data_IF_734968725605
#
_entry.id   IF_734968725605
#
_cell.length_a   1.000
_cell.length_b   1.000
_cell.length_c   1.000
_cell.angle_alpha   90.00
_cell.angle_beta   90.00
_cell.angle_gamma   90.00
#
_symmetry.space_group_name_H-M   'P 1'
#
loop_
_entity.id
_entity.type
_entity.pdbx_description
1 polymer ?
#
# COMPACT_ATOMS: atom_id res chain seq x y z
N UNK A 1 -1.47 31.51 9.70
CA UNK A 1 -1.17 30.70 10.60
C UNK A 1 -2.30 30.13 12.13
N UNK A 2 -3.38 30.39 11.44
CA UNK A 2 -4.22 30.41 12.27
C UNK A 2 -4.87 28.50 12.36
N UNK A 3 -4.34 27.44 11.52
CA UNK A 3 -4.26 26.26 11.33
C UNK A 3 -3.49 25.67 12.53
N UNK A 4 -1.83 26.44 12.20
CA UNK A 4 -0.84 25.61 13.16
C UNK A 4 -1.12 26.28 14.29
N UNK A 5 -1.73 27.04 15.03
CA UNK A 5 -2.03 27.15 16.56
C UNK A 5 -2.70 26.67 17.18
N UNK A 6 -4.40 26.32 15.78
CA UNK A 6 -4.94 25.07 16.48
C UNK A 6 -4.44 23.55 16.56
N UNK A 7 -3.61 23.09 15.84
CA UNK A 7 -3.01 22.35 16.26
C UNK A 7 -2.24 22.09 17.23
N UNK A 8 -1.52 23.35 17.47
CA UNK A 8 -0.45 23.53 18.82
C UNK A 8 -1.42 23.47 20.09
N UNK A 9 -2.44 24.29 19.77
CA UNK A 9 -3.98 24.17 20.75
C UNK A 9 -4.24 23.05 21.33
N UNK A 10 -4.59 21.70 20.14
CA UNK A 10 -5.21 20.61 20.36
C UNK A 10 -3.93 19.46 21.21
N UNK A 11 -3.03 20.04 20.78
CA UNK A 11 -1.94 19.16 21.51
C UNK A 11 -1.30 19.50 22.62
N UNK A 12 -1.67 20.74 23.40
CA UNK A 12 -1.47 20.71 24.52
C UNK A 12 -2.79 21.15 25.85
N UNK A 13 -3.46 20.28 24.72
CA UNK A 13 -4.83 20.30 25.88
C UNK A 13 -4.87 18.71 26.19
N UNK A 14 -4.75 18.28 27.44
CA UNK A 14 -4.93 17.08 28.01
C UNK A 14 -5.76 16.30 28.00
N UNK A 15 -6.66 16.95 27.68
CA UNK A 15 -8.52 16.18 27.35
C UNK A 15 -8.29 15.31 25.69
N UNK A 16 -7.28 16.30 24.81
CA UNK A 16 -7.29 15.92 23.63
C UNK A 16 -6.43 14.84 23.46
N UNK A 17 -5.79 14.67 23.62
CA UNK A 17 -4.63 13.67 23.93
C UNK A 17 -4.49 12.25 22.86
N UNK A 18 -6.29 11.48 23.14
CA UNK A 18 -6.06 10.47 22.32
C UNK A 18 -6.49 11.24 21.03
N UNK A 19 -7.38 12.47 20.73
CA UNK A 19 -7.69 12.95 19.43
C UNK A 19 -6.17 13.21 18.63
N UNK A 20 -5.18 13.36 19.14
CA UNK A 20 -3.83 13.68 18.84
C UNK A 20 -3.15 12.38 18.09
N UNK A 21 -3.55 11.34 18.29
CA UNK A 21 -2.95 10.22 18.52
C UNK A 21 -3.82 9.42 16.41
N UNK A 22 -3.38 10.05 15.28
CA UNK A 22 -3.85 10.07 14.40
C UNK A 22 -4.06 11.35 13.61
N UNK A 23 -3.83 12.55 13.86
CA UNK A 23 -4.21 13.76 13.57
C UNK A 23 -3.83 13.62 12.34
N UNK A 24 -4.19 14.23 11.11
CA UNK A 24 -3.74 14.44 9.92
C UNK A 24 -4.55 15.68 9.31
N UNK A 25 -3.92 17.11 9.25
CA UNK A 25 -4.28 17.94 8.65
C UNK A 25 -4.04 18.19 7.20
N UNK A 26 -4.75 17.95 5.93
CA UNK A 26 -4.38 18.30 4.63
C UNK A 26 -5.11 19.95 4.48
N UNK A 27 -4.14 20.56 4.02
CA UNK A 27 -4.40 22.13 3.27
C UNK A 27 -4.36 22.00 2.10
N UNK A 28 -5.70 22.25 1.93
CA UNK A 28 -6.57 22.51 0.38
C UNK A 28 -5.83 23.86 -0.44
N UNK A 29 -5.89 23.71 -1.65
CA UNK A 29 -5.80 24.81 -2.58
C UNK A 29 -4.32 25.12 -2.47
N UNK A 30 -3.31 24.13 -2.14
CA UNK A 30 -2.02 24.95 -2.02
C UNK A 30 -1.14 26.46 -3.23
N UNK A 31 -1.78 25.27 -4.38
CA UNK A 31 -1.52 26.00 -5.73
C UNK A 31 -2.14 27.27 -5.40
N UNK A 32 -2.61 27.96 -4.83
CA UNK A 32 -2.69 29.53 -5.21
C UNK A 32 -1.38 30.27 -4.83
N UNK A 33 -0.62 29.88 -3.83
CA UNK A 33 0.67 30.76 -3.51
C UNK A 33 1.54 29.58 -3.25
N UNK A 34 2.20 29.09 -4.05
CA UNK A 34 3.37 27.82 -4.18
C UNK A 34 4.67 28.80 -3.70
N UNK A 35 4.84 30.08 -3.88
CA UNK A 35 6.53 29.94 -3.66
C UNK A 35 6.40 30.57 -1.83
N UNK A 36 5.21 30.85 -1.38
CA UNK A 36 4.79 31.17 0.04
C UNK A 36 5.85 30.86 0.89
N UNK A 37 6.82 31.37 1.67
CA UNK A 37 7.67 30.46 2.56
C UNK A 37 6.93 30.44 3.90
N UNK A 38 5.78 30.55 4.04
CA UNK A 38 4.91 30.43 5.30
C UNK A 38 4.21 29.02 4.89
N UNK A 39 4.00 28.97 3.77
CA UNK A 39 3.27 27.29 3.24
C UNK A 39 4.46 26.28 3.82
N UNK A 40 5.33 26.65 3.76
CA UNK A 40 6.71 25.52 3.91
C UNK A 40 7.11 25.48 5.80
N UNK A 41 6.97 26.71 6.31
CA UNK A 41 7.11 27.04 7.10
C UNK A 41 6.13 25.99 8.58
N UNK A 42 4.86 25.80 7.73
CA UNK A 42 3.67 24.81 8.61
C UNK A 42 3.71 23.72 7.89
N UNK A 43 4.70 23.06 6.25
CA UNK A 43 4.28 21.99 6.61
C UNK A 43 5.39 21.06 7.21
N UNK A 44 6.35 21.50 7.75
CA UNK A 44 7.26 21.54 8.63
C UNK A 44 6.87 20.72 9.93
N UNK A 45 5.16 20.91 10.09
CA UNK A 45 4.61 20.18 11.16
C UNK A 45 4.26 19.01 10.53
N UNK A 46 4.73 17.70 11.72
CA UNK A 46 4.31 16.31 11.29
C UNK A 46 2.57 15.76 11.00
N UNK A 47 2.07 16.51 11.35
CA UNK A 47 0.29 16.50 11.70
C UNK A 47 -0.15 17.11 9.82
N UNK A 48 0.42 18.00 9.42
CA UNK A 48 0.45 18.97 8.16
C UNK A 48 0.76 18.24 7.15
N UNK A 49 -0.08 18.24 5.71
CA UNK A 49 0.35 18.38 4.82
C UNK A 49 -0.31 18.82 3.29
N UNK A 50 -0.02 19.17 2.74
CA UNK A 50 -0.04 20.01 1.33
C UNK A 50 -1.03 19.78 0.03
N UNK A 51 -2.17 19.78 -0.23
CA UNK A 51 -2.31 18.83 -1.79
C UNK A 51 -1.86 20.20 -2.93
N UNK A 52 -1.79 19.47 -4.45
CA UNK A 52 -1.64 19.97 -5.42
C UNK A 52 -2.91 20.89 -6.38
N UNK A 53 -4.06 20.92 -5.74
CA UNK A 53 -5.14 21.63 -6.28
C UNK A 53 -5.19 22.50 -6.52
N UNK A 54 -5.37 23.63 -7.52
CA UNK A 54 -5.28 25.42 -8.00
C UNK A 54 -3.94 25.25 -9.10
N UNK A 55 -2.77 23.82 -8.61
CA UNK A 55 -1.99 24.42 -9.28
C UNK A 55 -1.43 23.96 -11.00
N UNK A 56 -1.29 24.93 -11.41
CA UNK A 56 -1.07 25.20 -13.20
C UNK A 56 -0.04 25.56 -13.03
N UNK A 57 0.23 25.87 -14.92
CA UNK A 57 1.74 26.41 -15.98
C UNK A 57 2.77 26.43 -14.99
N UNK A 58 2.99 27.52 -14.46
CA UNK A 58 4.71 27.76 -13.93
C UNK A 58 4.47 27.41 -12.37
N UNK A 59 3.25 27.44 -12.12
CA UNK A 59 3.65 27.48 -10.66
C UNK A 59 3.85 26.16 -10.44
N UNK A 60 3.40 25.21 -11.01
CA UNK A 60 3.60 24.06 -11.26
C UNK A 60 5.13 23.41 -10.56
N UNK A 61 6.30 24.15 -11.08
CA UNK A 61 8.17 24.06 -11.16
C UNK A 61 8.26 25.05 -9.46
N UNK A 62 7.66 25.74 -9.26
CA UNK A 62 7.78 26.49 -8.09
C UNK A 62 7.44 25.88 -6.89
N UNK A 63 6.25 24.92 -6.77
CA UNK A 63 5.44 24.33 -5.73
C UNK A 63 6.87 23.31 -5.23
N UNK A 64 7.51 22.55 -6.24
CA UNK A 64 8.21 21.51 -6.42
C UNK A 64 9.94 21.63 -5.67
N UNK A 65 9.98 22.81 -6.23
CA UNK A 65 11.21 23.67 -6.06
C UNK A 65 11.69 24.19 -4.47
N UNK A 66 10.77 24.87 -4.26
CA UNK A 66 10.60 25.73 -2.80
C UNK A 66 10.57 24.35 -2.15
N UNK A 67 9.79 23.23 -1.82
CA UNK A 67 9.25 22.25 -1.34
C UNK A 67 10.98 21.69 -0.74
N UNK A 68 11.53 21.37 -2.18
CA UNK A 68 12.63 20.28 -2.21
C UNK A 68 14.07 21.47 -1.30
N UNK A 69 13.82 22.55 -1.78
CA UNK A 69 14.68 23.38 -1.31
C UNK A 69 14.09 23.90 0.61
N UNK A 70 13.20 24.08 1.08
CA UNK A 70 12.79 24.79 2.17
C UNK A 70 12.45 23.25 3.19
N UNK A 71 12.69 21.87 2.83
CA UNK A 71 11.93 21.12 3.29
C UNK A 71 12.98 19.49 3.87
N UNK A 72 13.81 19.62 2.48
CA UNK A 72 14.86 18.80 2.66
C UNK A 72 15.83 18.71 3.84
N UNK A 73 15.53 19.68 4.52
CA UNK A 73 16.99 19.69 5.66
C UNK A 73 15.97 19.36 6.91
N UNK A 74 14.99 18.51 6.57
CA UNK A 74 14.20 17.92 8.37
C UNK A 74 14.37 16.56 7.99
N UNK A 75 13.63 15.97 9.14
CA UNK A 75 13.76 14.18 8.96
C UNK A 75 12.99 13.89 8.92
N UNK A 76 12.52 14.24 7.79
CA UNK A 76 11.20 13.46 7.02
C UNK A 76 11.51 13.72 5.52
N UNK A 77 11.12 13.01 4.54
CA UNK A 77 10.95 13.42 2.67
C UNK A 77 10.42 14.18 2.81
N UNK A 78 10.90 15.05 1.93
CA UNK A 78 10.03 16.66 1.49
C UNK A 78 8.65 16.40 0.69
N UNK A 79 8.98 15.12 -0.04
CA UNK A 79 7.50 15.13 -0.64
C UNK A 79 6.52 14.19 -0.24
N UNK A 80 7.02 13.84 1.26
CA UNK A 80 6.13 12.74 2.14
C UNK A 80 4.95 13.98 2.61
N UNK A 81 4.87 15.28 2.09
CA UNK A 81 4.53 16.68 2.85
C UNK A 81 3.32 16.83 1.52
N UNK A 82 3.50 16.45 0.60
CA UNK A 82 2.27 16.88 -0.86
C UNK A 82 1.91 15.79 -1.75
N UNK A 83 0.45 16.23 -1.18
CA UNK A 83 -0.56 15.29 -2.03
C UNK A 83 -0.81 15.64 -3.39
N UNK A 84 -1.23 14.66 -3.96
CA UNK A 84 -1.74 14.98 -5.57
C UNK A 84 -3.24 15.28 -5.65
N UNK A 85 -3.60 16.59 -5.95
CA UNK A 85 -4.67 16.78 -5.94
C UNK A 85 -4.92 17.68 -6.76
N UNK A 86 -6.78 17.54 -8.07
CA UNK A 86 -7.16 18.36 -8.72
C UNK A 86 -8.15 19.09 -9.06
N UNK A 87 -8.68 19.09 -7.65
CA UNK A 87 -10.20 20.31 -7.39
C UNK A 87 -10.98 19.84 -8.67
N UNK A 88 -11.10 18.63 -9.42
CA UNK A 88 -12.02 17.90 -10.40
C UNK A 88 -13.17 17.58 -9.84
N UNK A 89 -14.51 18.38 -9.96
CA UNK A 89 -14.62 18.52 -11.52
C UNK A 89 -14.95 20.05 -11.46
N UNK A 90 -13.93 21.33 -10.90
CA UNK A 90 -13.93 22.51 -11.04
C UNK A 90 -12.72 22.90 -12.25
N UNK A 91 -11.95 22.06 -11.87
CA UNK A 91 -10.62 22.56 -12.62
C UNK A 91 -9.81 20.82 -13.44
N UNK A 92 -9.83 20.77 -15.03
CA UNK A 92 -9.45 19.57 -15.31
C UNK A 92 -8.30 19.26 -16.29
N UNK A 93 -7.56 20.47 -16.74
CA UNK A 93 -6.14 20.65 -17.42
C UNK A 93 -5.03 20.32 -16.38
N UNK A 94 -5.33 20.69 -15.14
CA UNK A 94 -4.17 20.76 -14.23
C UNK A 94 -3.41 19.67 -13.72
N UNK A 95 -4.58 18.09 -13.63
CA UNK A 95 -3.42 16.97 -13.44
C UNK A 95 -2.32 16.57 -14.49
N UNK A 96 -2.79 16.69 -15.82
CA UNK A 96 -1.70 16.80 -16.52
C UNK A 96 -0.15 17.57 -16.70
N UNK A 97 -0.80 18.59 -16.05
CA UNK A 97 0.57 19.27 -15.97
C UNK A 97 1.62 19.18 -14.61
N UNK A 98 0.70 18.48 -13.91
CA UNK A 98 1.50 18.26 -12.43
C UNK A 98 2.31 17.17 -12.90
N UNK A 99 1.01 16.21 -13.59
CA UNK A 99 1.92 14.83 -13.89
C UNK A 99 3.14 14.73 -15.25
N UNK A 100 2.84 15.49 -15.70
CA UNK A 100 4.51 15.71 -16.62
C UNK A 100 5.36 16.43 -16.23
N UNK A 101 5.34 17.70 -15.48
CA UNK A 101 6.38 18.28 -14.58
C UNK A 101 6.91 17.25 -13.76
N UNK A 102 6.25 16.38 -13.22
CA UNK A 102 6.67 15.35 -11.64
C UNK A 102 7.90 14.17 -12.71
N UNK A 103 7.40 13.97 -14.47
CA UNK A 103 7.92 12.99 -15.27
C UNK A 103 9.31 13.39 -16.21
N UNK A 104 9.38 14.54 -16.01
CA UNK A 104 10.14 15.60 -16.44
C UNK A 104 11.94 15.53 -15.56
N UNK A 105 12.73 15.71 -16.45
CA UNK A 105 13.76 15.97 -15.91
C UNK A 105 14.27 16.86 -15.33
N UNK A 106 13.41 18.28 -14.85
CA UNK A 106 13.02 19.43 -14.45
C UNK A 106 12.13 18.74 -12.58
N UNK A 107 12.08 18.04 -12.64
CA UNK A 107 11.51 17.53 -10.94
C UNK A 107 13.15 17.06 -10.46
N UNK A 108 12.73 18.04 -9.27
CA UNK A 108 14.08 17.73 -8.04
C UNK A 108 14.33 16.36 -7.66
N UNK A 109 13.20 15.82 -7.46
CA UNK A 109 13.19 14.52 -6.83
C UNK A 109 13.22 13.13 -7.73
N UNK A 110 13.02 12.05 -6.69
CA UNK A 110 13.39 10.86 -7.35
C UNK A 110 11.57 10.12 -8.11
N UNK A 111 12.05 9.43 -8.60
CA UNK A 111 10.76 8.34 -8.64
C UNK A 111 9.90 7.88 -7.40
N UNK A 112 11.13 7.46 -6.74
CA UNK A 112 10.27 7.33 -5.67
C UNK A 112 9.41 8.52 -4.91
N UNK A 113 9.99 9.99 -4.71
CA UNK A 113 9.10 11.02 -4.59
C UNK A 113 8.10 11.05 -5.58
N UNK A 114 7.95 10.73 -7.14
CA UNK A 114 6.40 10.96 -7.89
C UNK A 114 5.45 10.09 -7.63
N UNK A 115 5.64 8.60 -6.56
CA UNK A 115 4.74 7.58 -6.12
C UNK A 115 4.40 8.12 -5.22
N UNK A 116 5.23 8.69 -4.02
CA UNK A 116 4.82 9.36 -2.91
C UNK A 116 3.63 10.24 -3.10
N UNK A 117 4.34 10.88 -4.14
CA UNK A 117 3.20 12.43 -4.35
C UNK A 117 1.94 12.01 -4.80
N UNK A 118 2.15 11.15 -5.82
CA UNK A 118 0.72 10.74 -6.68
C UNK A 118 -0.27 9.46 -6.12
N UNK A 119 -0.02 9.14 -4.95
CA UNK A 119 -1.00 8.24 -4.10
C UNK A 119 -0.39 7.72 -3.00
N UNK A 120 0.96 7.43 -2.77
CA UNK A 120 1.63 6.92 -1.59
C UNK A 120 1.31 7.69 -0.23
N UNK A 121 1.39 8.83 -0.40
CA UNK A 121 0.58 9.74 0.80
C UNK A 121 -0.38 9.65 1.11
N UNK A 122 -1.85 9.50 0.08
CA UNK A 122 -2.74 9.42 0.64
C UNK A 122 -3.19 8.99 1.12
N UNK A 123 -2.59 7.37 0.79
CA UNK A 123 -2.72 5.67 1.10
C UNK A 123 -1.90 6.05 2.79
N UNK A 124 -1.41 6.24 2.71
CA UNK A 124 -0.29 6.51 4.06
C UNK A 124 -0.82 7.42 5.36
N UNK A 125 -1.72 8.09 5.00
CA UNK A 125 -2.60 9.20 5.71
C UNK A 125 -3.93 8.57 6.16
N UNK A 126 -4.36 7.47 5.08
CA UNK A 126 -5.87 6.95 5.60
C UNK A 126 -5.13 5.93 6.60
N UNK A 127 -4.20 5.42 6.12
CA UNK A 127 -3.43 4.22 7.57
C UNK A 127 -4.09 2.79 7.33
N UNK A 128 -5.09 2.77 7.00
CA UNK A 128 -6.45 1.86 6.77
C UNK A 128 -7.50 1.62 5.59
N UNK A 129 -6.92 2.21 4.44
CA UNK A 129 -8.07 1.89 3.69
C UNK A 129 -8.64 0.64 3.05
N UNK A 130 -7.88 -0.46 3.75
CA UNK A 130 -8.77 -2.14 3.22
C UNK A 130 -8.90 -2.79 4.61
N UNK A 131 -9.53 -1.83 5.97
CA UNK A 131 -9.70 -2.35 6.85
C UNK A 131 -11.17 -2.20 6.54
N UNK A 132 -12.05 -3.36 5.93
CA UNK A 132 -13.26 -3.52 6.20
C UNK A 132 -13.83 -3.86 7.92
N UNK A 133 -15.34 -3.99 8.12
CA UNK A 133 -15.96 -4.19 9.02
C UNK A 133 -16.13 -5.90 8.81
N UNK A 134 -16.62 -5.80 7.50
CA UNK A 134 -16.33 -7.91 7.57
C UNK A 134 -14.60 -8.23 8.01
N UNK A 135 -13.45 -7.79 7.93
CA UNK A 135 -12.66 -8.79 8.05
C UNK A 135 -12.64 -9.42 9.37
N UNK A 136 -12.02 -10.70 9.19
CA UNK A 136 -11.93 -11.91 9.89
C UNK A 136 -10.67 -11.81 10.68
N UNK A 137 -11.26 -11.87 12.15
CA UNK A 137 -9.90 -11.92 13.31
C UNK A 137 -9.55 -13.43 13.31
N UNK A 138 -8.59 -13.37 12.72
CA UNK A 138 -7.61 -14.84 12.44
C UNK A 138 -6.30 -14.85 12.41
N UNK A 139 -5.67 -15.36 13.81
CA UNK A 139 -4.14 -15.67 13.03
C UNK A 139 -3.68 -15.86 11.78
N UNK A 140 -2.62 -15.32 11.31
CA UNK A 140 -2.31 -15.94 10.33
C UNK A 140 -2.00 -16.99 10.20
N UNK A 141 -2.32 -18.01 9.05
CA UNK A 141 -1.92 -19.62 9.07
C UNK A 141 -1.39 -19.20 7.43
N UNK A 142 -0.46 -20.99 7.65
CA UNK A 142 0.60 -21.09 6.32
C UNK A 142 0.55 -22.70 6.18
N UNK A 143 -0.14 -22.92 4.71
CA UNK A 143 -0.03 -24.21 4.54
C UNK A 143 1.09 -24.32 3.26
N UNK A 144 1.98 -25.13 3.49
CA UNK A 144 3.31 -25.72 2.22
C UNK A 144 3.14 -26.84 1.98
N UNK A 145 3.31 -27.39 0.57
CA UNK A 145 3.05 -28.63 -0.30
C UNK A 145 3.84 -28.30 -1.41
N UNK A 146 4.89 -29.70 -0.95
CA UNK A 146 5.65 -29.56 -2.42
C UNK A 146 4.89 -30.01 -3.89
N UNK A 147 4.99 -29.22 -4.38
CA UNK A 147 4.38 -29.14 -5.88
C UNK A 147 5.14 -28.89 -6.67
N UNK A 148 5.97 -30.14 -7.20
CA UNK A 148 6.86 -30.73 -8.75
C UNK A 148 5.29 -30.55 -9.72
N UNK A 149 5.83 -29.25 -10.60
CA UNK A 149 5.31 -29.32 -11.87
C UNK A 149 4.08 -28.52 -11.82
N UNK A 150 3.80 -28.04 -10.75
CA UNK A 150 2.49 -26.95 -10.49
C UNK A 150 0.78 -27.18 -10.52
N UNK A 151 1.15 -28.46 -10.53
CA UNK A 151 -0.14 -29.58 -10.39
C UNK A 151 -0.41 -29.01 -9.22
N UNK A 152 -0.44 -28.97 -7.56
CA UNK A 152 -1.24 -28.79 -6.52
C UNK A 152 -1.61 -27.18 -6.78
N UNK A 153 -0.85 -26.24 -7.07
CA UNK A 153 -1.46 -25.11 -7.63
C UNK A 153 -2.13 -24.94 -8.52
N UNK A 154 -2.46 -25.23 -9.52
CA UNK A 154 -3.64 -25.62 -10.29
C UNK A 154 -5.05 -26.28 -9.65
N UNK A 155 -4.38 -27.39 -8.80
CA UNK A 155 -6.01 -27.78 -7.98
C UNK A 155 -6.67 -26.70 -7.07
N UNK A 156 -5.65 -26.15 -6.32
CA UNK A 156 -6.13 -25.26 -5.56
C UNK A 156 -6.78 -23.94 -5.95
N UNK A 157 -6.22 -23.39 -7.38
CA UNK A 157 -6.56 -22.27 -7.86
C UNK A 157 -8.12 -22.83 -8.46
N UNK A 158 -8.40 -23.94 -9.02
CA UNK A 158 -9.44 -24.21 -9.76
C UNK A 158 -10.46 -24.51 -8.74
N UNK A 159 -10.31 -25.11 -7.57
CA UNK A 159 -11.23 -24.73 -6.03
C UNK A 159 -11.19 -23.41 -5.73
N UNK A 160 -10.64 -22.56 -5.60
CA UNK A 160 -10.59 -21.47 -5.39
C UNK A 160 -11.95 -20.19 -5.98
N UNK A 161 -11.56 -20.92 -8.05
CA UNK A 161 -12.63 -20.27 -9.03
C UNK A 161 -14.17 -20.92 -8.62
N UNK A 162 -14.16 -22.23 -7.63
CA UNK A 162 -14.78 -22.71 -7.34
C UNK A 162 -15.94 -22.31 -6.81
N UNK A 163 -15.60 -21.81 -5.96
CA UNK A 163 -16.01 -20.72 -4.76
C UNK A 163 -16.61 -19.75 -5.00
N UNK A 164 -16.34 -18.94 -6.17
CA UNK A 164 -16.93 -18.05 -6.97
C UNK A 164 -18.28 -18.63 -7.87
N UNK A 165 -18.25 -19.54 -8.44
CA UNK A 165 -19.15 -20.30 -9.33
C UNK A 165 -20.30 -20.69 -8.65
N UNK A 166 -20.28 -21.48 -7.05
CA UNK A 166 -21.13 -21.26 -5.95
C UNK A 166 -21.85 -20.27 -5.34
N UNK A 167 -21.38 -19.06 -5.67
CA UNK A 167 -21.98 -18.03 -5.46
C UNK A 167 -22.34 -17.28 -3.77
N UNK A 168 -21.78 -18.35 -3.11
CA UNK A 168 -21.17 -17.73 -1.86
C UNK A 168 -20.17 -17.07 -1.20
N UNK A 169 -18.92 -16.72 -2.30
CA UNK A 169 -17.89 -15.46 -2.26
C UNK A 169 -17.89 -15.16 -3.45
N UNK A 170 -17.21 -13.94 -2.79
CA UNK A 170 -16.70 -12.79 -4.15
C UNK A 170 -15.45 -12.47 -3.77
N UNK A 171 -15.07 -12.42 -5.27
CA UNK A 171 -13.34 -11.99 -5.13
C UNK A 171 -13.31 -10.14 -5.50
N UNK A 172 -12.98 -9.61 -4.09
CA UNK A 172 -13.00 -8.28 -3.92
C UNK A 172 -11.87 -7.39 -4.81
N UNK A 173 -10.34 -7.93 -4.75
CA UNK A 173 -9.20 -7.33 -5.34
C UNK A 173 -8.48 -9.13 -5.83
N UNK A 174 -7.69 -8.78 -6.38
CA UNK A 174 -6.34 -10.18 -7.06
C UNK A 174 -5.21 -8.95 -7.75
N UNK A 175 -4.50 -9.06 -6.63
CA UNK A 175 -3.31 -8.46 -6.78
C UNK A 175 -1.92 -9.53 -7.48
N UNK A 176 -1.82 -9.52 -8.46
CA UNK A 176 -0.72 -10.44 -8.90
C UNK A 176 0.63 -9.36 -8.92
N UNK A 177 1.68 -10.31 -8.31
CA UNK A 177 3.26 -9.81 -8.28
C UNK A 177 4.00 -9.38 -9.58
N UNK A 178 2.97 -8.94 -10.62
CA UNK A 178 4.13 -8.65 -11.64
C UNK A 178 4.71 -8.18 -11.98
N UNK A 179 6.43 -8.22 -12.41
CA UNK A 179 7.18 -6.61 -12.57
C UNK A 179 6.88 -6.04 -13.73
N UNK A 180 7.23 -4.63 -14.02
CA UNK A 180 6.69 -3.98 -15.09
C UNK A 180 8.13 -4.99 -16.55
N UNK A 181 7.53 -4.81 -17.72
CA UNK A 181 8.21 -4.73 -18.39
C UNK A 181 9.09 -3.99 -18.81
N UNK A 182 10.55 -4.64 -18.87
CA UNK A 182 12.02 -4.08 -18.86
C UNK A 182 12.46 -3.74 -17.68
N UNK A 183 12.05 -4.35 -16.48
CA UNK A 183 12.72 -4.11 -15.23
C UNK A 183 14.03 -4.62 -15.53
N UNK A 184 15.03 -3.88 -15.19
CA UNK A 184 16.73 -4.14 -14.68
C UNK A 184 17.17 -3.88 -13.65
N UNK A 185 17.41 -5.58 -13.02
CA UNK A 185 17.80 -6.16 -13.86
C UNK A 185 16.47 -7.12 -14.30
N UNK A 186 16.32 -8.14 -15.19
CA UNK A 186 15.87 -8.76 -15.45
C UNK A 186 15.24 -9.61 -14.02
N UNK A 187 13.87 -9.92 -13.84
CA UNK A 187 13.63 -10.22 -12.51
C UNK A 187 13.83 -11.56 -12.91
N UNK A 188 14.58 -12.57 -12.25
CA UNK A 188 15.42 -13.78 -12.18
C UNK A 188 13.65 -14.46 -11.72
N UNK A 189 13.50 -15.41 -11.82
CA UNK A 189 12.38 -16.82 -11.00
C UNK A 189 13.22 -17.05 -9.98
N UNK A 190 12.40 -17.81 -8.55
CA UNK A 190 12.76 -17.85 -7.75
C UNK A 190 13.32 -19.35 -7.49
N UNK A 191 12.97 -20.15 -8.84
CA UNK A 191 13.97 -21.33 -8.90
C UNK A 191 14.74 -21.24 -9.69
N UNK A 192 15.57 -19.84 -10.09
CA UNK A 192 16.37 -19.72 -10.87
C UNK A 192 17.47 -19.06 -10.29
N UNK A 193 17.37 -18.82 -9.08
CA UNK A 193 17.95 -18.05 -7.68
C UNK A 193 18.13 -16.66 -7.87
N UNK A 194 17.32 -16.50 -8.26
CA UNK A 194 16.67 -14.52 -8.40
C UNK A 194 15.94 -14.25 -7.31
N UNK A 195 16.34 -13.66 -6.56
CA UNK A 195 15.34 -12.83 -5.42
C UNK A 195 15.83 -11.00 -5.02
N UNK A 196 15.07 -10.70 -5.86
CA UNK A 196 15.06 -9.08 -5.55
C UNK A 196 14.20 -8.36 -4.51
N UNK A 197 13.25 -9.15 -3.44
CA UNK A 197 12.50 -8.96 -2.38
C UNK A 197 10.97 -9.32 -2.99
N UNK A 198 10.85 -9.53 -3.91
CA UNK A 198 9.61 -9.72 -4.54
C UNK A 198 9.71 -11.22 -4.83
N UNK A 199 8.71 -12.25 -4.62
CA UNK A 199 8.31 -13.61 -5.20
C UNK A 199 7.05 -13.78 -6.59
N UNK A 200 7.93 -13.39 -7.79
CA UNK A 200 7.63 -12.98 -9.51
C UNK A 200 6.25 -14.00 -9.50
N UNK A 201 6.06 -15.00 -9.04
CA UNK A 201 5.26 -16.07 -9.01
C UNK A 201 4.19 -16.09 -7.73
N UNK A 202 4.27 -15.47 -7.27
CA UNK A 202 2.80 -15.05 -6.37
C UNK A 202 1.79 -14.23 -6.85
N UNK A 203 0.66 -14.06 -5.95
CA UNK A 203 -0.52 -12.99 -5.69
C UNK A 203 -1.02 -13.42 -4.52
N UNK A 204 -1.73 -12.10 -4.21
CA UNK A 204 -2.54 -11.83 -3.24
C UNK A 204 -4.34 -12.02 -4.14
N UNK A 205 -4.96 -12.78 -3.25
CA UNK A 205 -6.56 -12.34 -3.37
C UNK A 205 -7.33 -11.89 -2.37
N UNK A 206 -8.09 -11.01 -2.54
CA UNK A 206 -9.04 -10.62 -1.16
C UNK A 206 -10.58 -11.45 -1.74
N UNK A 207 -11.24 -12.00 -0.95
CA UNK A 207 -11.87 -13.38 -0.80
C UNK A 207 -12.71 -12.41 0.24
N UNK A 208 -14.43 -11.87 -0.41
CA UNK A 208 -15.71 -11.60 0.82
C UNK A 208 -16.76 -12.47 0.33
N UNK A 209 -17.15 -13.34 1.51
CA UNK A 209 -17.94 -13.75 1.29
C UNK A 209 -19.68 -13.07 1.56
N UNK A 210 -20.69 -13.57 0.51
CA UNK A 210 -21.15 -12.95 0.22
C UNK A 210 -23.27 -13.21 1.39
N UNK A 211 -22.97 -14.14 2.41
CA UNK A 211 -23.79 -14.92 3.38
C UNK A 211 -23.64 -14.05 4.92
N UNK A 212 -22.29 -14.06 5.22
CA UNK A 212 -21.64 -13.92 6.26
C UNK A 212 -20.50 -12.69 6.33
N UNK A 213 -20.28 -11.81 7.11
CA UNK A 213 -19.63 -10.20 7.19
C UNK A 213 -18.01 -11.13 7.34
N UNK A 214 -17.55 -11.75 6.40
CA UNK A 214 -16.25 -12.35 6.16
C UNK A 214 -15.47 -11.96 5.29
N UNK A 215 -14.37 -11.55 5.04
CA UNK A 215 -13.12 -11.26 4.40
C UNK A 215 -11.91 -11.80 4.79
N UNK A 216 -11.04 -12.47 3.98
CA UNK A 216 -10.18 -12.99 3.77
C UNK A 216 -8.66 -12.60 3.14
N UNK A 217 -7.69 -12.42 3.50
CA UNK A 217 -6.73 -12.50 2.07
C UNK A 217 -6.30 -13.76 1.85
N UNK A 218 -5.79 -14.50 0.57
CA UNK A 218 -5.57 -15.95 0.11
C UNK A 218 -3.89 -15.10 -0.29
N UNK A 219 -3.13 -15.09 0.26
CA UNK A 219 -1.46 -15.64 -0.71
C UNK A 219 -0.90 -16.17 -0.97
N UNK A 220 -1.01 -16.97 -2.30
CA UNK A 220 -0.22 -18.17 -3.04
C UNK A 220 0.96 -17.96 -3.42
N UNK A 221 2.08 -18.30 -3.40
CA UNK A 221 3.25 -18.58 -3.76
C UNK A 221 4.17 -19.52 -4.34
N UNK A 222 4.77 -19.64 -5.01
CA UNK A 222 6.15 -20.47 -4.80
C UNK A 222 7.28 -20.35 -4.30
N UNK A 223 7.16 -21.72 -3.69
CA UNK A 223 8.95 -21.07 -2.63
C UNK A 223 9.97 -22.07 -3.63
N UNK A 224 11.23 -21.77 -2.78
CA UNK A 224 12.60 -22.49 -3.46
C UNK A 224 12.07 -24.59 -2.93
N UNK A 225 12.64 -25.20 -4.48
CA UNK A 225 12.39 -26.36 -3.83
C UNK A 225 11.44 -27.23 -4.24
N UNK A 226 10.47 -26.45 -5.03
CA UNK A 226 9.29 -26.83 -5.99
C UNK A 226 8.12 -27.30 -4.54
N UNK A 227 8.41 -26.08 -4.04
CA UNK A 227 6.98 -26.40 -3.28
C UNK A 227 5.86 -24.90 -3.30
N UNK A 228 4.58 -25.26 -2.86
CA UNK A 228 3.31 -24.29 -3.25
C UNK A 228 3.18 -23.81 -1.57
N UNK A 229 3.00 -22.72 -1.31
CA UNK A 229 2.57 -22.59 0.44
C UNK A 229 1.77 -21.46 -0.59
N UNK A 230 0.23 -21.43 0.65
CA UNK A 230 -1.09 -20.72 0.92
C UNK A 230 -0.85 -19.99 2.42
N UNK A 231 -1.14 -18.81 2.26
CA UNK A 231 -1.43 -18.23 3.73
C UNK A 231 -2.73 -17.55 3.46
N UNK A 232 -3.05 -17.52 4.86
CA UNK A 232 -4.47 -16.90 5.16
C UNK A 232 -4.05 -15.97 5.88
N UNK A 233 -4.64 -15.12 5.53
CA UNK A 233 -4.43 -13.59 6.38
C UNK A 233 -6.09 -12.76 6.63
N UNK A 234 -5.88 -12.38 8.04
CA UNK A 234 -6.80 -11.63 8.32
C UNK A 234 -6.84 -9.87 8.10
N UNK A 235 -8.19 -9.56 7.27
CA UNK A 235 -8.08 -8.36 6.74
C UNK A 235 -8.22 -7.52 7.81
N UNK A 236 -9.18 -7.84 9.46
CA UNK A 236 -8.99 -7.41 10.58
C UNK A 236 -7.49 -7.14 11.47
N UNK A 237 -6.65 -5.79 10.84
CA UNK A 237 -5.18 -6.00 11.43
C UNK A 237 -4.83 -4.50 11.19
N UNK A 238 -4.14 -4.24 12.06
CA UNK A 238 -3.02 -2.77 11.06
C UNK A 238 -1.98 -3.13 10.30
N UNK A 239 -2.57 -3.44 9.11
CA UNK A 239 -2.17 -3.92 8.21
C UNK A 239 -2.17 -2.49 7.39
N UNK A 240 -0.52 -1.24 7.53
CA UNK A 240 -0.73 -0.21 7.25
C UNK A 240 -0.37 -0.32 5.47
N UNK A 241 -0.75 0.91 4.80
CA UNK A 241 -0.32 0.87 3.47
C UNK A 241 1.09 1.41 3.79
N UNK A 242 2.25 0.95 3.03
CA UNK A 242 3.06 1.79 3.04
C UNK A 242 4.00 1.85 1.35
N UNK A 243 4.83 2.95 1.47
CA UNK A 243 5.38 3.16 0.31
C UNK A 243 5.98 2.39 -0.43
N UNK A 244 6.00 1.78 -1.88
CA UNK A 244 6.96 1.23 -2.35
C UNK A 244 8.16 0.74 -1.88
N UNK A 245 8.61 2.18 -1.53
CA UNK A 245 10.07 2.17 -0.82
C UNK A 245 10.21 1.44 0.44
N UNK A 246 9.67 1.95 1.20
CA UNK A 246 9.60 1.47 2.74
C UNK A 246 8.92 0.21 2.30
N UNK A 247 8.02 -0.30 2.10
CA UNK A 247 7.80 -1.76 1.97
C UNK A 247 8.88 -2.59 1.51
N UNK A 248 9.55 -2.09 0.55
CA UNK A 248 10.70 -2.89 -0.13
C UNK A 248 11.89 -2.36 1.01
N UNK A 249 11.84 -1.73 1.68
CA UNK A 249 13.10 -1.73 3.15
C UNK A 249 12.53 -2.61 4.01
N UNK A 250 11.27 -2.56 4.53
CA UNK A 250 10.91 -3.17 5.45
C UNK A 250 10.13 -4.64 5.41
N UNK A 251 11.04 -5.58 6.07
CA UNK A 251 10.75 -6.77 6.58
C UNK A 251 9.66 -6.62 7.86
N UNK A 252 8.12 -6.66 7.28
CA UNK A 252 7.28 -7.02 8.38
C UNK A 252 7.48 -8.30 9.27
N UNK A 253 8.75 -8.23 10.20
CA UNK A 253 9.33 -9.13 11.37
C UNK A 253 8.01 -10.01 11.73
N UNK A 254 7.32 -9.24 12.28
CA UNK A 254 5.78 -10.26 13.16
C UNK A 254 4.93 -11.06 12.24
N UNK A 255 4.83 -10.33 10.60
CA UNK A 255 3.93 -11.25 9.97
C UNK A 255 4.96 -12.29 9.68
N UNK A 256 5.98 -12.53 9.19
CA UNK A 256 6.43 -14.11 9.00
C UNK A 256 6.83 -14.56 9.79
N UNK A 257 7.30 -13.84 11.14
CA UNK A 257 7.26 -14.80 12.40
C UNK A 257 5.86 -15.52 12.86
N UNK A 258 5.08 -14.82 12.50
CA UNK A 258 3.60 -15.33 12.78
C UNK A 258 3.56 -16.39 11.94
N UNK A 259 3.72 -16.61 10.60
CA UNK A 259 3.37 -17.02 9.31
C UNK A 259 4.39 -18.68 9.76
N UNK A 260 5.87 -18.18 9.90
CA UNK A 260 6.46 -19.58 10.35
C UNK A 260 5.97 -19.86 11.56
N UNK A 261 5.41 -19.75 12.47
CA UNK A 261 5.11 -19.73 13.99
C UNK A 261 3.64 -20.72 13.46
N UNK A 262 3.09 -20.51 12.48
CA UNK A 262 1.64 -21.19 12.19
C UNK A 262 1.89 -21.77 10.64
N UNK A 263 2.84 -22.26 10.37
CA UNK A 263 3.56 -22.57 8.63
C UNK A 263 3.19 -24.32 9.25
N UNK A 264 1.93 -25.14 8.42
CA UNK A 264 1.99 -26.60 8.43
C UNK A 264 2.64 -26.99 7.35
N UNK A 265 3.21 -28.23 7.02
CA UNK A 265 4.17 -28.67 6.32
C UNK A 265 3.17 -29.73 5.60
N UNK A 266 2.26 -30.03 4.56
CA UNK A 266 1.06 -30.89 4.14
C UNK A 266 1.61 -32.31 3.14
N UNK A 267 1.52 -33.23 3.47
CA UNK A 267 1.94 -34.30 2.62
C UNK A 267 1.30 -34.50 0.93
N UNK A 268 0.18 -34.17 1.03
CA UNK A 268 -0.45 -34.08 -0.46
C UNK A 268 -1.32 -33.14 -0.80
N UNK A 269 -1.95 -33.30 -2.50
CA UNK A 269 -2.44 -31.61 -2.82
C UNK A 269 -3.75 -31.76 -1.81
N UNK A 270 -4.35 -32.75 -1.95
CA UNK A 270 -5.73 -33.23 -1.49
C UNK A 270 -5.68 -32.12 -0.22
N UNK A 271 -4.86 -32.38 0.35
CA UNK A 271 -4.85 -31.73 1.66
C UNK A 271 -4.63 -30.50 1.97
N UNK A 272 -3.68 -29.82 0.82
CA UNK A 272 -4.07 -28.49 1.01
C UNK A 272 -5.13 -27.62 0.41
N UNK A 273 -5.48 -27.86 -0.47
CA UNK A 273 -6.97 -27.86 -1.39
C UNK A 273 -8.18 -27.76 0.23
N UNK A 274 -7.77 -28.92 0.51
CA UNK A 274 -8.65 -29.68 2.16
C UNK A 274 -8.95 -28.36 3.18
N UNK A 275 -7.83 -28.10 3.81
CA UNK A 275 -7.46 -27.19 5.04
C UNK A 275 -7.37 -25.18 4.33
N UNK A 276 -7.24 -25.33 3.26
CA UNK A 276 -7.19 -23.94 3.03
C UNK A 276 -8.78 -23.32 2.51
N UNK A 277 -9.77 -24.49 1.88
CA UNK A 277 -11.30 -24.22 1.91
C UNK A 277 -11.62 -24.47 3.10
N UNK A 278 -11.22 -25.78 4.23
CA UNK A 278 -12.19 -25.21 5.87
C UNK A 278 -12.21 -24.59 6.41
N UNK A 279 -11.05 -23.07 6.16
CA UNK A 279 -11.31 -22.10 6.68
C UNK A 279 -11.47 -20.69 5.80
N UNK A 280 -12.36 -21.35 4.89
CA UNK A 280 -13.18 -20.78 3.85
C UNK A 280 -14.66 -20.76 4.18
N UNK A 281 -14.96 -22.15 4.43
CA UNK A 281 -16.08 -22.73 5.14
C UNK A 281 -17.01 -21.64 6.00
#
# INVERSE_FOLDING_TARGET
MKIKNLVESIRNDPECGTAMRGLKVILAHCGMSPGDPRLYDVLRDPAIFAETSTLHDLDVPVLFETAFERLSQVDFSWSEKILFGTDFSFLSVQAADIILFLLSRDFPGTLADVQRILGGNSLSLIQRPFSTSAGVQMSPVEYVSRDIGGTKQIDLENSLLGLFSGDKWDLSSLDLMLPPTGTWPEPMKLSDGGFNGVYLDSYVMCLRSRDIDKEIHVWVRRTVGDSVSCSLLSTKGMARIDTVENASQSFNPVLIRSLSDHSTTLKSSDDLTKKVLSLLA
#
